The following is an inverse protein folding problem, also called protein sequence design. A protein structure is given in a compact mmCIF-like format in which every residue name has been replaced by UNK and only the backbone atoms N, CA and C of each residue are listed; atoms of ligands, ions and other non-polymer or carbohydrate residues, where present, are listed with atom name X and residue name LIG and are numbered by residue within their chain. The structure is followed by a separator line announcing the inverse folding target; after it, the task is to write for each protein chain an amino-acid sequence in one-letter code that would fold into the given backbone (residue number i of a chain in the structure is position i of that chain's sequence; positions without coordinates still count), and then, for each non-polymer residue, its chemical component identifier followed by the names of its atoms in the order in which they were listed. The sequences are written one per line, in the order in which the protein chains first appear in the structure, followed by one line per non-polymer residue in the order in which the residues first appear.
data_IF_823531640733
#
_entry.id   IF_823531640733
#
_cell.length_a   1.000
_cell.length_b   1.000
_cell.length_c   1.000
_cell.angle_alpha   90.00
_cell.angle_beta   90.00
_cell.angle_gamma   90.00
#
_symmetry.space_group_name_H-M   'P 1'
#
loop_
_entity.id
_entity.type
_entity.pdbx_description
1 polymer ?
#
# COMPACT_ATOMS: atom_id res chain seq x y z
N UNK A 1 -7.70 -29.33 -73.06
CA UNK A 1 -7.66 -28.23 -73.85
C UNK A 1 -7.25 -27.38 -72.37
N UNK A 2 -6.65 -26.04 -72.64
CA UNK A 2 -5.86 -25.57 -71.42
C UNK A 2 -6.77 -23.88 -71.90
N UNK A 3 -6.93 -23.36 -70.25
CA UNK A 3 -6.95 -22.10 -70.41
C UNK A 3 -8.04 -21.01 -70.51
N UNK A 4 -8.30 -19.82 -70.16
CA UNK A 4 -7.55 -18.64 -69.32
C UNK A 4 -7.88 -17.79 -68.52
N UNK A 5 -6.82 -17.14 -67.75
CA UNK A 5 -7.43 -15.90 -66.88
C UNK A 5 -8.72 -15.19 -66.70
N UNK A 6 -9.25 -14.71 -64.96
CA UNK A 6 -8.55 -13.27 -64.96
C UNK A 6 -9.16 -13.13 -63.98
N UNK A 7 -8.46 -12.69 -62.23
CA UNK A 7 -8.40 -11.48 -61.71
C UNK A 7 -9.61 -11.06 -60.76
N UNK A 8 -9.57 -10.29 -59.78
CA UNK A 8 -8.68 -10.24 -58.79
C UNK A 8 -9.49 -9.39 -57.74
N UNK A 9 -8.74 -9.57 -56.75
CA UNK A 9 -8.62 -8.34 -55.20
C UNK A 9 -9.61 -8.30 -53.87
N UNK A 10 -8.99 -9.00 -53.28
CA UNK A 10 -9.04 -8.05 -51.58
C UNK A 10 -10.66 -8.07 -50.98
N UNK A 11 -10.46 -8.04 -49.93
CA UNK A 11 -11.12 -7.82 -48.69
C UNK A 11 -10.67 -8.85 -47.94
N UNK A 12 -9.78 -9.25 -47.20
CA UNK A 12 -9.79 -9.52 -45.21
C UNK A 12 -10.77 -9.12 -44.69
N UNK A 13 -12.16 -10.45 -44.37
CA UNK A 13 -12.87 -10.18 -43.84
C UNK A 13 -12.55 -10.69 -42.27
N UNK A 14 -12.70 -9.87 -41.55
CA UNK A 14 -13.13 -9.98 -40.01
C UNK A 14 -13.63 -11.14 -39.75
N UNK A 15 -13.29 -12.48 -39.28
CA UNK A 15 -14.13 -13.36 -38.28
C UNK A 15 -14.66 -12.77 -36.70
N UNK A 16 -16.12 -12.98 -37.16
CA UNK A 16 -16.40 -12.74 -36.00
C UNK A 16 -16.41 -13.83 -34.65
N UNK A 17 -15.36 -14.06 -33.80
CA UNK A 17 -15.30 -14.30 -32.42
C UNK A 17 -13.78 -14.37 -31.73
N UNK A 18 -12.90 -12.90 -31.87
CA UNK A 18 -12.29 -12.86 -31.18
C UNK A 18 -12.85 -11.78 -29.36
N UNK A 19 -13.25 -12.82 -29.02
CA UNK A 19 -13.79 -12.73 -27.44
C UNK A 19 -12.20 -12.11 -26.97
N UNK A 20 -12.32 -11.46 -26.21
CA UNK A 20 -10.79 -10.69 -25.33
C UNK A 20 -11.35 -12.03 -24.32
N UNK A 21 -10.11 -12.78 -24.26
CA UNK A 21 -9.93 -13.66 -23.06
C UNK A 21 -10.71 -12.59 -21.61
N UNK A 22 -11.00 -13.56 -20.56
CA UNK A 22 -11.69 -12.97 -19.34
C UNK A 22 -10.22 -13.15 -18.56
N UNK A 23 -10.09 -11.77 -18.46
CA UNK A 23 -8.69 -11.52 -17.39
C UNK A 23 -8.98 -11.71 -16.09
N UNK A 24 -8.28 -12.48 -15.76
CA UNK A 24 -7.93 -13.49 -14.30
C UNK A 24 -8.42 -12.38 -13.10
N UNK A 25 -9.35 -13.01 -12.63
CA UNK A 25 -9.22 -11.97 -11.27
C UNK A 25 -8.01 -11.44 -10.96
N UNK A 26 -7.57 -10.15 -10.63
CA UNK A 26 -6.71 -9.67 -10.43
C UNK A 26 -7.09 -10.10 -8.67
N UNK A 27 -6.20 -10.81 -8.05
CA UNK A 27 -6.85 -10.97 -6.22
C UNK A 27 -6.67 -9.56 -5.95
N UNK A 28 -7.32 -9.32 -6.29
CA UNK A 28 -7.20 -8.07 -4.88
C UNK A 28 -7.57 -8.25 -3.77
N UNK A 29 -6.45 -9.44 -3.12
CA UNK A 29 -6.52 -10.28 -1.68
C UNK A 29 -7.38 -9.31 -1.09
N UNK A 30 -8.93 -9.24 -0.81
CA UNK A 30 -10.17 -8.27 -0.27
C UNK A 30 -9.26 -8.10 0.74
N UNK A 31 -8.69 -6.84 1.10
CA UNK A 31 -7.92 -6.24 1.68
C UNK A 31 -9.53 -6.27 2.80
N UNK A 32 -9.73 -7.28 3.86
CA UNK A 32 -10.84 -7.27 4.78
C UNK A 32 -10.95 -5.47 5.61
N UNK A 33 -12.07 -5.32 5.05
CA UNK A 33 -12.08 -3.86 4.93
C UNK A 33 -12.69 -3.87 6.31
N UNK A 34 -11.58 -3.52 7.22
CA UNK A 34 -11.47 -2.81 8.96
C UNK A 34 -10.52 -4.15 9.46
N UNK A 35 -9.95 -4.68 9.23
CA UNK A 35 -8.29 -5.39 10.04
C UNK A 35 -7.44 -4.54 10.12
N UNK A 36 -7.77 -3.66 10.96
CA UNK A 36 -6.95 -2.55 11.51
C UNK A 36 -5.08 -3.18 11.77
N UNK A 37 -5.29 -4.33 12.37
CA UNK A 37 -4.14 -4.85 12.90
C UNK A 37 -2.92 -5.21 11.84
N UNK A 38 -3.40 -5.89 10.85
CA UNK A 38 -2.83 -6.22 9.63
C UNK A 38 -2.44 -5.02 9.07
N UNK A 39 -3.54 -4.51 8.42
CA UNK A 39 -3.20 -2.99 7.91
C UNK A 39 -1.62 -2.43 8.33
N UNK A 40 -1.74 -1.89 9.94
CA UNK A 40 -0.97 -1.68 10.76
C UNK A 40 0.56 -2.28 10.55
N UNK A 41 0.40 -3.72 10.67
CA UNK A 41 1.97 -4.51 10.64
C UNK A 41 2.35 -5.00 9.15
N UNK A 42 1.58 -4.68 8.55
CA UNK A 42 1.89 -4.29 6.64
C UNK A 42 2.21 -2.70 6.40
N UNK A 43 2.03 -1.68 7.06
CA UNK A 43 2.68 -0.54 7.29
C UNK A 43 3.90 -0.18 7.88
N UNK A 44 4.25 -1.08 8.73
CA UNK A 44 5.43 -1.32 10.05
C UNK A 44 6.57 -1.93 9.18
N UNK A 45 6.07 -2.85 8.37
CA UNK A 45 7.34 -3.85 7.66
C UNK A 45 7.83 -3.15 6.39
N UNK A 46 6.81 -2.37 5.71
CA UNK A 46 7.15 -1.59 4.63
C UNK A 46 7.85 -0.33 5.04
N UNK A 47 7.51 0.26 5.93
CA UNK A 47 8.80 1.14 6.55
C UNK A 47 9.62 0.54 6.92
N UNK A 48 10.33 -0.71 7.15
CA UNK A 48 11.50 -1.46 8.00
C UNK A 48 12.12 -1.75 6.43
N UNK A 49 11.33 -2.11 5.89
CA UNK A 49 11.96 -2.09 4.45
C UNK A 49 12.60 -0.95 3.74
N UNK A 50 11.84 0.06 3.86
CA UNK A 50 12.52 1.23 2.73
C UNK A 50 13.42 1.61 4.13
N UNK A 51 13.96 1.59 5.04
CA UNK A 51 15.07 1.70 5.67
C UNK A 51 16.44 0.96 5.37
N UNK A 52 16.22 -0.46 5.12
CA UNK A 52 17.23 -1.52 4.50
C UNK A 52 17.49 -1.20 3.23
N UNK A 53 16.59 -0.94 2.56
CA UNK A 53 16.51 -0.03 0.97
C UNK A 53 17.50 0.84 0.88
N UNK A 54 17.20 1.79 1.47
CA UNK A 54 18.14 3.15 1.68
C UNK A 54 19.37 2.86 1.96
N UNK A 55 19.57 2.00 2.60
CA UNK A 55 21.16 1.73 3.26
C UNK A 55 21.73 1.13 2.56
N UNK A 56 21.11 -0.05 1.52
CA UNK A 56 21.49 -0.72 0.22
C UNK A 56 22.02 0.08 -0.93
N UNK A 57 20.88 1.27 -0.84
CA UNK A 57 21.18 2.36 -1.96
C UNK A 57 22.56 3.27 -1.59
N UNK A 58 22.86 3.69 -0.16
CA UNK A 58 24.05 3.89 0.13
C UNK A 58 25.06 3.81 0.04
N UNK A 59 24.84 2.12 -0.29
CA UNK A 59 26.50 1.59 -1.17
C UNK A 59 26.46 1.23 -2.11
N UNK A 60 25.71 1.75 -2.90
CA UNK A 60 24.87 1.45 -4.57
C UNK A 60 24.85 -0.16 -5.00
N UNK A 61 24.22 -0.71 -3.78
CA UNK A 61 23.59 -1.97 -4.29
C UNK A 61 22.17 -1.96 -4.37
N UNK A 62 21.41 -0.96 -4.23
CA UNK A 62 20.11 -1.32 -4.60
C UNK A 62 19.88 0.58 -5.47
N UNK A 63 18.95 0.89 -6.17
CA UNK A 63 18.68 1.34 -7.10
C UNK A 63 17.60 2.63 -6.87
N UNK A 64 17.84 3.85 -7.08
CA UNK A 64 16.31 4.73 -7.22
C UNK A 64 15.18 4.00 -7.12
N UNK A 65 15.29 3.47 -8.17
CA UNK A 65 13.83 2.72 -8.82
C UNK A 65 13.25 1.58 -7.20
N UNK A 66 14.07 0.70 -6.94
CA UNK A 66 13.71 0.01 -5.87
C UNK A 66 12.99 0.96 -4.51
N UNK A 67 13.67 2.31 -4.53
CA UNK A 67 13.64 3.05 -3.15
C UNK A 67 12.20 3.14 -3.44
N UNK A 68 11.79 4.29 -4.50
CA UNK A 68 10.25 4.16 -4.93
C UNK A 68 9.68 3.07 -5.19
N UNK A 69 10.19 1.90 -6.05
CA UNK A 69 9.00 0.86 -5.44
C UNK A 69 8.60 0.58 -4.12
N UNK A 70 9.22 0.76 -3.24
CA UNK A 70 9.20 0.52 -1.70
C UNK A 70 8.32 1.73 -1.33
N UNK A 71 8.44 2.90 -1.95
CA UNK A 71 7.95 3.70 -1.52
C UNK A 71 6.20 3.47 -2.02
N UNK A 72 5.89 3.04 -3.02
CA UNK A 72 5.05 3.05 -3.69
C UNK A 72 3.43 2.07 -3.03
N UNK A 73 4.41 1.43 -2.43
CA UNK A 73 4.52 0.03 -1.68
C UNK A 73 3.89 0.68 -0.10
N UNK A 74 4.62 1.48 0.65
CA UNK A 74 3.96 2.15 1.76
C UNK A 74 3.01 2.96 1.43
N UNK A 75 2.57 4.02 0.14
CA UNK A 75 1.51 4.64 0.05
C UNK A 75 0.39 3.91 -0.14
N UNK A 76 0.29 2.21 -0.56
CA UNK A 76 -0.33 1.51 -0.83
C UNK A 76 -0.81 1.22 0.53
N UNK A 77 0.08 0.84 1.10
CA UNK A 77 -0.74 0.34 2.99
C UNK A 77 -1.28 1.23 3.70
N UNK A 78 -0.49 2.07 3.50
CA UNK A 78 -0.95 3.55 4.07
C UNK A 78 -2.83 4.14 3.85
N UNK A 79 -3.17 3.79 2.85
CA UNK A 79 -4.56 3.92 2.20
C UNK A 79 -5.22 2.89 2.93
N UNK A 80 -4.53 1.64 2.75
CA UNK A 80 -5.20 0.35 3.22
C UNK A 80 -5.71 0.76 4.49
N UNK A 81 -4.62 1.44 5.35
CA UNK A 81 -4.70 1.82 7.46
C UNK A 81 -5.64 2.55 7.33
N UNK A 82 -5.42 3.88 6.19
CA UNK A 82 -6.46 5.05 6.71
C UNK A 82 -8.19 4.53 6.25
N UNK A 83 -8.28 3.38 5.22
CA UNK A 83 -9.91 2.84 4.90
C UNK A 83 -10.40 1.80 6.02
N UNK A 84 -9.13 0.94 6.74
CA UNK A 84 -9.81 0.25 7.76
C UNK A 84 -9.51 1.21 8.84
N UNK A 85 -9.10 1.84 9.33
CA UNK A 85 -9.49 2.92 10.79
C UNK A 85 -10.80 3.67 10.49
N UNK A 86 -11.13 3.91 9.42
CA UNK A 86 -12.77 5.11 8.83
C UNK A 86 -14.06 4.17 8.64
N UNK A 87 -13.18 2.66 8.42
CA UNK A 87 -14.79 1.69 9.06
C UNK A 87 -14.69 2.16 10.61
N UNK A 88 -14.23 1.99 11.30
CA UNK A 88 -14.03 2.11 12.88
C UNK A 88 -14.44 3.54 13.45
N UNK A 89 -14.83 4.77 12.23
CA UNK A 89 -14.99 5.74 12.73
C UNK A 89 -14.28 6.74 13.05
N UNK A 90 -12.63 6.15 13.10
CA UNK A 90 -11.35 7.01 13.39
C UNK A 90 -10.97 7.64 12.68
N UNK A 91 -11.11 8.96 12.50
CA UNK A 91 -9.94 9.62 11.89
C UNK A 91 -9.20 9.56 12.07
N UNK A 92 -8.26 9.79 10.85
CA UNK A 92 -6.82 9.83 10.06
C UNK A 92 -6.47 10.92 9.65
N UNK A 93 -7.28 12.25 8.84
CA UNK A 93 -7.08 13.40 8.59
C UNK A 93 -5.49 14.16 9.04
N UNK A 94 -5.22 13.83 10.81
CA UNK A 94 -3.86 14.21 10.65
C UNK A 94 -2.42 13.81 10.37
N UNK A 95 -2.73 12.58 9.65
CA UNK A 95 -1.18 11.87 9.28
C UNK A 95 -1.60 11.68 7.91
N UNK A 96 -2.53 12.48 6.96
CA UNK A 96 -2.60 12.75 5.59
C UNK A 96 -1.11 13.39 5.27
N UNK A 97 -0.48 14.14 5.54
CA UNK A 97 0.90 14.69 5.18
C UNK A 97 2.00 13.92 5.22
N UNK A 98 2.03 13.20 5.80
CA UNK A 98 3.05 11.96 6.04
C UNK A 98 3.63 11.64 4.84
N UNK A 99 2.66 10.65 4.13
CA UNK A 99 3.34 10.45 2.52
C UNK A 99 3.77 11.56 1.83
N UNK A 100 3.31 12.97 2.01
CA UNK A 100 3.83 13.77 1.10
C UNK A 100 5.61 14.04 1.76
N UNK A 101 5.66 14.56 3.20
CA UNK A 101 6.73 14.57 3.84
C UNK A 101 7.55 13.97 3.65
N UNK A 102 7.24 12.34 3.89
CA UNK A 102 8.38 11.35 3.63
C UNK A 102 8.87 11.48 1.87
N UNK A 103 7.92 11.57 1.16
CA UNK A 103 8.15 11.78 -0.64
C UNK A 103 9.72 13.12 -0.47
N UNK A 104 9.21 13.91 -0.25
CA UNK A 104 10.23 15.28 -0.06
C UNK A 104 11.30 15.16 0.25
N UNK A 105 11.35 14.29 1.53
CA UNK A 105 12.59 13.61 2.22
C UNK A 105 13.42 12.37 1.09
N UNK A 106 12.99 11.81 0.78
CA UNK A 106 13.07 11.05 -0.23
C UNK A 106 13.44 11.46 -1.66
N UNK A 107 13.19 12.23 -2.15
CA UNK A 107 13.11 13.07 -3.28
C UNK A 107 14.48 14.15 -3.14
N UNK A 108 14.82 14.76 -2.10
CA UNK A 108 16.25 15.16 -1.46
C UNK A 108 16.93 14.22 -1.38
N UNK A 109 16.92 13.26 -0.92
CA UNK A 109 18.04 11.76 -0.73
C UNK A 109 18.30 11.40 -2.11
N UNK A 110 17.80 10.85 -2.55
CA UNK A 110 17.65 10.16 -3.63
C UNK A 110 18.56 11.75 -5.04
N UNK A 111 17.98 12.48 -5.18
CA UNK A 111 18.73 13.92 -5.53
C UNK A 111 20.02 14.10 -5.77
N UNK A 112 20.98 12.98 -4.62
CA UNK A 112 22.02 13.12 -4.28
C UNK A 112 22.93 12.16 -4.31
N UNK A 113 24.38 12.02 -4.47
CA UNK A 113 24.81 10.92 -4.85
C UNK A 113 24.78 10.03 -3.67
N UNK A 114 24.61 8.43 -4.19
CA UNK A 114 24.52 7.54 -3.04
C UNK A 114 25.88 7.15 -2.22
N UNK A 115 25.69 7.51 -0.99
CA UNK A 115 26.86 7.38 -0.17
C UNK A 115 25.95 7.18 1.16
N UNK A 116 26.89 7.01 2.47
CA UNK A 116 26.46 6.69 3.49
C UNK A 116 26.21 7.76 4.61
N UNK A 117 27.20 9.08 4.30
CA UNK A 117 27.26 10.40 4.59
C UNK A 117 25.97 11.18 4.43
N UNK A 118 25.63 11.13 3.02
CA UNK A 118 24.07 11.65 2.28
C UNK A 118 23.24 11.22 3.26
N UNK A 119 22.96 9.63 3.50
CA UNK A 119 22.15 8.91 4.47
C UNK A 119 21.99 8.98 5.59
N UNK A 120 23.30 9.22 6.26
CA UNK A 120 23.15 9.66 7.67
C UNK A 120 22.76 11.51 7.80
N UNK A 121 22.93 12.01 7.02
CA UNK A 121 22.29 13.38 6.91
C UNK A 121 20.64 13.49 7.02
N UNK A 122 19.98 12.34 6.19
CA UNK A 122 18.77 12.13 5.79
C UNK A 122 17.67 11.41 6.99
N UNK A 123 18.50 10.36 7.85
CA UNK A 123 18.26 9.64 8.59
C UNK A 123 17.23 10.13 9.59
N UNK A 124 17.64 11.17 10.52
CA UNK A 124 16.88 11.98 11.42
C UNK A 124 15.38 12.54 11.08
N UNK A 125 15.38 13.28 9.47
CA UNK A 125 13.86 13.63 8.96
C UNK A 125 13.26 12.41 8.86
N UNK A 126 14.08 11.51 7.69
CA UNK A 126 12.95 10.13 7.79
C UNK A 126 12.56 9.25 9.17
N UNK A 127 13.43 9.40 10.51
CA UNK A 127 12.90 8.89 11.59
C UNK A 127 11.80 9.80 12.27
N UNK A 128 12.05 11.00 11.88
CA UNK A 128 10.67 11.87 12.49
C UNK A 128 9.63 11.59 11.83
N UNK A 129 9.59 11.52 10.40
CA UNK A 129 8.66 11.23 9.16
C UNK A 129 7.96 9.94 9.85
N UNK A 130 8.54 8.96 10.62
CA UNK A 130 7.92 7.65 10.54
C UNK A 130 7.74 7.33 11.99
N UNK A 131 8.04 8.58 12.64
CA UNK A 131 7.98 8.52 14.48
C UNK A 131 6.46 9.08 14.59
N UNK A 132 6.13 10.18 13.38
CA UNK A 132 5.00 10.60 13.71
C UNK A 132 3.91 9.57 13.16
N UNK A 133 4.68 8.79 12.06
CA UNK A 133 3.81 7.47 11.39
C UNK A 133 3.33 6.90 12.55
N UNK A 134 3.88 6.10 13.25
CA UNK A 134 3.77 5.25 14.37
C UNK A 134 3.32 5.91 15.81
N UNK A 135 3.52 6.48 15.80
CA UNK A 135 3.11 7.24 17.16
C UNK A 135 1.27 7.96 16.82
N UNK A 136 0.98 8.31 15.59
CA UNK A 136 -0.43 8.27 15.12
C UNK A 136 -1.15 7.23 15.25
N UNK A 137 -0.84 6.25 14.47
CA UNK A 137 -1.02 4.71 14.25
C UNK A 137 -1.36 4.40 15.35
N UNK A 138 -0.21 4.42 16.84
CA UNK A 138 -0.23 3.60 18.09
C UNK A 138 -1.39 4.50 18.89
N UNK A 139 -1.50 5.49 18.90
CA UNK A 139 -2.53 6.49 19.72
C UNK A 139 -3.79 5.65 19.35
N UNK A 140 -4.19 5.57 17.94
CA UNK A 140 -5.48 5.17 17.15
C UNK A 140 -5.56 3.71 17.69
N UNK A 141 -4.70 3.16 17.65
CA UNK A 141 -4.84 1.58 17.15
C UNK A 141 -5.50 1.49 19.16
N UNK A 142 -4.80 2.07 20.10
CA UNK A 142 -4.91 2.26 21.72
C UNK A 142 -6.49 1.92 21.30
N UNK A 143 -6.71 2.90 21.16
CA UNK A 143 -8.64 3.65 20.90
C UNK A 143 -9.63 2.85 20.50
N UNK A 144 -8.84 2.40 19.61
CA UNK A 144 -9.68 1.37 18.59
C UNK A 144 -9.71 -0.30 19.61
N UNK A 145 -8.50 -0.29 20.18
CA UNK A 145 -9.13 -1.55 20.55
C UNK A 145 -10.06 -1.37 22.26
N UNK A 146 -9.84 -0.50 22.80
CA UNK A 146 -10.75 -0.42 23.69
C UNK A 146 -12.11 0.20 23.51
N UNK A 147 -12.04 0.36 21.98
CA UNK A 147 -13.91 0.38 21.76
C UNK A 147 -14.11 -0.87 21.41
N UNK A 148 -13.66 -1.34 20.81
CA UNK A 148 -13.87 -2.77 20.55
C UNK A 148 -14.18 -3.97 21.41
N UNK A 149 -13.50 -3.82 22.36
CA UNK A 149 -13.73 -4.57 23.75
C UNK A 149 -14.60 -3.91 24.68
N UNK A 150 -15.18 -3.04 24.54
CA UNK A 150 -16.28 -2.57 24.86
C UNK A 150 -17.49 -2.85 24.22
N UNK A 151 -17.61 -3.28 22.73
CA UNK A 151 -18.63 -3.12 21.89
C UNK A 151 -18.72 -5.03 22.28
N UNK A 152 -17.53 -5.58 22.40
CA UNK A 152 -18.04 -7.40 22.94
C UNK A 152 -18.45 -7.03 24.14
N UNK A 153 -18.51 -6.46 25.14
CA UNK A 153 -18.51 -6.77 26.45
C UNK A 153 -20.19 -6.31 26.59
N UNK A 154 -20.62 -5.14 25.72
CA UNK A 154 -21.76 -4.91 25.81
C UNK A 154 -22.76 -6.11 25.03
N UNK A 155 -21.94 -6.30 24.20
CA UNK A 155 -22.58 -7.71 23.37
C UNK A 155 -23.28 -9.14 24.31
N UNK A 156 -22.15 -9.20 25.25
CA UNK A 156 -21.92 -10.63 26.37
C UNK A 156 -22.89 -10.27 27.47
N UNK A 157 -23.05 -9.36 27.58
CA UNK A 157 -24.22 -8.31 28.59
C UNK A 157 -25.49 -8.48 27.92
N UNK A 158 -25.84 -8.80 26.56
CA UNK A 158 -27.18 -8.58 26.17
C UNK A 158 -27.81 -10.29 25.66
N UNK A 159 -26.56 -11.02 26.08
CA UNK A 159 -27.24 -12.34 25.83
C UNK A 159 -28.12 -12.83 26.76
N UNK A 160 -29.82 -12.81 26.91
CA UNK A 160 -30.24 -13.78 28.26
C UNK A 160 -30.17 -14.95 28.37
N UNK A 161 -29.92 -15.06 29.57
CA UNK A 161 -30.11 -16.86 29.83
C UNK A 161 -30.74 -17.43 28.90
N UNK A 162 -30.54 -18.21 28.19
CA UNK A 162 -31.71 -19.12 27.76
C UNK A 162 -32.25 -19.85 28.91
N UNK A 163 -33.75 -19.52 29.19
CA UNK A 163 -34.34 -19.83 30.51
C UNK A 163 -34.63 -21.55 30.49
N UNK A 164 -34.13 -22.75 31.01
CA UNK A 164 -35.06 -24.05 31.26
C UNK A 164 -36.02 -24.55 30.29
#
# INVERSE_FOLDING_TARGET
MSAYYSSSSSYAGAGPNDAPAPMAPINYQTAIPGDVSTAVKDLLTSTKRLQEMLKLWSIEQATEGDVSDLYVQIGHAFNVTITAFAYHHIDLSDLHNIPTELREVLERCLSEDPSPEVLDSYLPDLRKVLFKLLKGLQSRQAAWRASVERREAMQLRTSPLNSD
#
